data_IF_783502009242
#
_entry.id   IF_783502009242
#
_cell.length_a   1.000
_cell.length_b   1.000
_cell.length_c   1.000
_cell.angle_alpha   90.00
_cell.angle_beta   90.00
_cell.angle_gamma   90.00
#
_symmetry.space_group_name_H-M   'P 1'
#
loop_
_entity.id
_entity.type
_entity.pdbx_description
1 polymer ?
#
# COMPACT_ATOMS: atom_id res chain seq x y z
N UNK A 1 -28.66 -7.89 -34.79
CA UNK A 1 -29.00 -7.95 -33.42
C UNK A 1 -28.63 -9.08 -32.33
N UNK A 2 -28.15 -10.23 -32.88
CA UNK A 2 -27.32 -11.47 -32.42
C UNK A 2 -25.96 -11.03 -32.46
N UNK A 3 -25.27 -10.56 -33.39
CA UNK A 3 -24.30 -10.24 -33.07
C UNK A 3 -23.59 -9.40 -32.34
N UNK A 4 -24.29 -8.22 -32.21
CA UNK A 4 -23.61 -7.29 -31.40
C UNK A 4 -24.15 -7.87 -30.14
N UNK A 5 -24.35 -8.50 -29.57
CA UNK A 5 -24.75 -8.54 -28.08
C UNK A 5 -23.74 -9.94 -27.87
N UNK A 6 -23.17 -10.91 -28.76
CA UNK A 6 -21.64 -12.17 -28.80
C UNK A 6 -20.68 -10.98 -28.74
N UNK A 7 -20.07 -9.79 -29.22
CA UNK A 7 -19.50 -9.13 -29.76
C UNK A 7 -19.29 -7.89 -28.57
N UNK A 8 -20.44 -7.23 -27.55
CA UNK A 8 -19.95 -6.87 -26.36
C UNK A 8 -20.18 -7.70 -24.82
N UNK A 9 -20.41 -9.48 -25.26
CA UNK A 9 -20.34 -10.04 -24.11
C UNK A 9 -18.60 -10.55 -23.96
N UNK A 10 -18.00 -10.44 -25.38
CA UNK A 10 -17.16 -10.96 -25.24
C UNK A 10 -15.80 -9.87 -24.91
N UNK A 11 -16.32 -8.26 -25.67
CA UNK A 11 -15.62 -7.31 -24.79
C UNK A 11 -15.42 -7.18 -23.42
N UNK A 12 -16.49 -7.38 -22.73
CA UNK A 12 -16.78 -7.56 -21.31
C UNK A 12 -16.34 -8.49 -20.21
N UNK A 13 -15.90 -9.80 -20.98
CA UNK A 13 -14.91 -10.91 -20.52
C UNK A 13 -13.42 -11.06 -20.74
N UNK A 14 -13.51 -9.64 -21.79
CA UNK A 14 -11.98 -9.54 -21.94
C UNK A 14 -11.45 -8.37 -21.15
N UNK A 15 -12.61 -7.37 -20.35
CA UNK A 15 -11.80 -6.36 -19.84
C UNK A 15 -11.75 -6.67 -18.58
N UNK A 16 -12.89 -7.61 -17.94
CA UNK A 16 -13.01 -8.50 -16.91
C UNK A 16 -11.67 -8.84 -16.39
N UNK A 17 -11.09 -9.60 -17.29
CA UNK A 17 -9.98 -10.53 -17.42
C UNK A 17 -8.53 -9.56 -17.49
N UNK A 18 -8.67 -8.49 -17.72
CA UNK A 18 -7.46 -7.18 -18.13
C UNK A 18 -7.51 -6.49 -16.48
N UNK A 19 -8.77 -6.17 -16.23
CA UNK A 19 -8.34 -5.39 -14.38
C UNK A 19 -8.45 -6.56 -13.35
N UNK A 20 -8.49 -7.74 -14.02
CA UNK A 20 -8.41 -9.07 -12.74
C UNK A 20 -6.83 -9.27 -13.11
N UNK A 21 -6.08 -8.98 -13.80
CA UNK A 21 -4.24 -9.05 -14.17
C UNK A 21 -3.70 -7.36 -13.55
N UNK A 22 -4.42 -6.97 -14.05
CA UNK A 22 -4.06 -5.37 -13.56
C UNK A 22 -3.91 -5.33 -12.22
N UNK A 23 -5.17 -5.41 -11.49
CA UNK A 23 -5.10 -6.15 -9.83
C UNK A 23 -4.41 -6.90 -9.16
N UNK A 24 -3.62 -8.52 -9.72
CA UNK A 24 -3.04 -9.08 -9.12
C UNK A 24 -1.70 -8.54 -9.49
N UNK A 25 -1.24 -8.36 -10.37
CA UNK A 25 -0.09 -7.56 -10.87
C UNK A 25 0.37 -6.53 -9.30
N UNK A 26 -0.62 -5.43 -9.23
CA UNK A 26 -0.68 -4.36 -8.52
C UNK A 26 -0.35 -4.83 -6.93
N UNK A 27 -1.09 -6.23 -7.16
CA UNK A 27 -1.04 -6.55 -5.32
C UNK A 27 0.31 -7.53 -5.00
N UNK A 28 1.05 -8.14 -6.50
CA UNK A 28 2.05 -8.48 -5.96
C UNK A 28 3.59 -7.32 -6.18
N UNK A 29 2.82 -6.43 -6.72
CA UNK A 29 4.03 -5.21 -7.00
C UNK A 29 4.05 -5.25 -5.47
N UNK A 30 3.27 -4.58 -5.05
CA UNK A 30 2.72 -3.97 -3.17
C UNK A 30 3.53 -4.74 -2.14
N UNK A 31 3.46 -6.11 -2.83
CA UNK A 31 3.99 -6.90 -1.08
C UNK A 31 5.49 -7.34 -1.93
N UNK A 32 6.16 -7.35 -2.58
CA UNK A 32 7.35 -7.11 -3.66
C UNK A 32 8.33 -6.20 -2.67
N UNK A 33 7.39 -4.88 -2.80
CA UNK A 33 8.18 -3.46 -2.77
C UNK A 33 8.15 -3.17 -1.19
N UNK A 34 6.79 -3.94 -0.56
CA UNK A 34 7.02 -3.83 1.09
C UNK A 34 8.24 -5.00 1.59
N UNK A 35 7.93 -5.92 1.20
CA UNK A 35 9.10 -6.73 1.70
C UNK A 35 10.50 -6.58 1.18
N UNK A 36 10.83 -5.78 -0.15
CA UNK A 36 12.25 -5.05 0.04
C UNK A 36 12.16 -4.11 1.35
N UNK A 37 11.91 -3.23 0.92
CA UNK A 37 11.75 -2.36 2.32
C UNK A 37 12.11 -2.60 3.96
N UNK A 38 11.13 -3.61 4.23
CA UNK A 38 11.52 -4.54 5.42
C UNK A 38 12.60 -5.27 5.16
N UNK A 39 13.42 -5.70 4.18
CA UNK A 39 14.77 -6.16 4.58
C UNK A 39 15.58 -4.91 4.50
N UNK A 40 15.48 -3.59 3.68
CA UNK A 40 16.20 -2.42 4.42
C UNK A 40 16.25 -2.30 5.33
N UNK A 41 15.30 -2.06 5.98
CA UNK A 41 15.11 -2.01 7.26
C UNK A 41 16.04 -2.80 7.97
N UNK A 42 15.69 -3.81 8.49
CA UNK A 42 16.50 -5.06 8.84
C UNK A 42 18.05 -4.75 8.58
N UNK A 43 18.75 -4.79 7.55
CA UNK A 43 19.58 -4.56 6.91
C UNK A 43 20.30 -2.96 8.21
N UNK A 44 19.77 -1.91 7.69
CA UNK A 44 20.10 -1.00 8.28
C UNK A 44 20.00 -1.07 9.87
N UNK A 45 19.00 -1.51 10.58
CA UNK A 45 18.95 -1.91 11.60
C UNK A 45 20.04 -2.47 12.71
N UNK A 46 20.93 -3.58 11.31
CA UNK A 46 21.97 -4.30 12.15
C UNK A 46 23.21 -3.39 12.02
N UNK A 47 23.15 -2.64 11.29
CA UNK A 47 24.23 -1.69 10.90
C UNK A 47 24.64 -0.36 11.84
N UNK A 48 23.04 0.05 12.16
CA UNK A 48 23.11 1.17 13.42
C UNK A 48 23.07 2.38 12.64
N UNK A 49 21.85 2.12 11.15
CA UNK A 49 21.73 3.18 10.66
C UNK A 49 20.34 3.21 10.95
N UNK A 50 19.76 4.77 10.77
CA UNK A 50 18.70 5.15 10.46
C UNK A 50 17.94 4.52 9.23
N UNK A 51 16.84 3.99 9.49
CA UNK A 51 15.82 3.42 8.99
C UNK A 51 14.61 4.17 8.62
N UNK A 52 14.11 5.30 9.33
CA UNK A 52 13.43 5.88 9.75
C UNK A 52 12.51 6.84 8.40
N UNK A 53 13.28 6.99 7.42
CA UNK A 53 13.01 7.38 5.93
C UNK A 53 12.42 6.38 5.44
N UNK A 54 12.86 5.23 5.71
CA UNK A 54 12.04 3.77 4.73
C UNK A 54 10.90 3.52 5.30
N UNK A 55 10.87 3.42 6.92
CA UNK A 55 9.87 3.02 7.81
C UNK A 55 8.77 4.22 7.24
N UNK A 56 8.95 5.72 7.25
CA UNK A 56 8.08 6.54 6.79
C UNK A 56 7.20 6.17 5.68
N UNK A 57 7.73 5.84 4.35
CA UNK A 57 7.27 5.56 2.91
C UNK A 57 6.22 4.20 3.58
N UNK A 58 6.70 3.09 4.19
CA UNK A 58 6.13 1.73 4.15
C UNK A 58 5.02 2.44 5.35
N UNK A 59 5.13 3.16 5.93
CA UNK A 59 3.61 3.48 6.80
C UNK A 59 2.83 4.20 6.18
N UNK A 60 3.27 5.69 5.43
CA UNK A 60 2.35 6.04 4.65
C UNK A 60 1.86 5.58 3.43
N UNK A 61 2.12 4.37 2.59
CA UNK A 61 1.81 3.53 1.67
C UNK A 61 1.10 2.43 2.44
N UNK A 62 1.14 1.85 3.50
CA UNK A 62 0.43 1.06 4.10
C UNK A 62 -0.82 1.92 4.82
N UNK A 63 -0.82 3.02 5.53
CA UNK A 63 -2.08 3.96 5.75
C UNK A 63 -3.24 4.22 4.41
N UNK A 64 -2.48 4.47 3.41
CA UNK A 64 -3.45 4.79 2.02
C UNK A 64 -4.10 3.41 1.80
N UNK A 65 -3.24 2.58 1.58
CA UNK A 65 -4.44 1.14 1.05
C UNK A 65 -5.17 0.76 2.19
N UNK A 66 -4.80 1.05 3.64
CA UNK A 66 -6.00 0.46 4.55
C UNK A 66 -7.08 1.60 4.22
N UNK A 67 -6.68 3.01 4.25
CA UNK A 67 -7.97 3.93 3.75
C UNK A 67 -8.78 3.40 2.88
N UNK A 68 -8.39 3.57 1.62
CA UNK A 68 -8.54 2.98 0.50
C UNK A 68 -9.53 1.68 0.98
N UNK A 69 -9.06 0.82 1.50
CA UNK A 69 -10.18 -0.44 1.44
C UNK A 69 -11.18 -0.49 2.54
N UNK A 70 -10.83 0.56 3.63
CA UNK A 70 -11.95 1.10 4.13
C UNK A 70 -13.55 2.02 3.03
N UNK A 71 -12.83 2.96 2.62
CA UNK A 71 -13.79 3.58 2.01
C UNK A 71 -14.37 2.42 0.97
N UNK A 72 -13.70 1.61 0.44
CA UNK A 72 -14.48 0.48 -0.35
C UNK A 72 -14.61 -0.39 -0.26
N UNK A 73 -15.14 -0.90 1.24
CA UNK A 73 -15.43 -1.69 2.00
C UNK A 73 -15.75 -1.71 3.52
N UNK A 74 -16.49 -0.73 3.44
CA UNK A 74 -16.62 0.41 5.19
C UNK A 74 -17.35 -0.77 5.80
N UNK A 75 -17.67 -1.86 5.64
CA UNK A 75 -17.89 -3.09 7.03
C UNK A 75 -17.54 -3.28 7.71
N UNK A 76 -16.07 -3.48 7.11
CA UNK A 76 -14.83 -3.81 8.14
C UNK A 76 -14.17 -2.27 8.93
N UNK A 77 -14.55 -2.30 9.89
CA UNK A 77 -13.62 -0.85 10.47
C UNK A 77 -12.48 -1.44 11.07
N UNK A 78 -11.90 -2.91 10.87
CA UNK A 78 -10.48 -3.00 11.15
C UNK A 78 -10.02 -2.25 10.41
N UNK A 79 -9.95 -2.07 8.87
CA UNK A 79 -9.19 -1.54 7.98
C UNK A 79 -9.17 -0.11 8.43
N UNK A 80 -10.21 1.07 9.13
CA UNK A 80 -10.22 1.74 9.41
C UNK A 80 -8.81 1.75 10.89
N UNK A 81 -9.04 1.21 11.52
CA UNK A 81 -8.48 0.83 13.08
C UNK A 81 -6.29 0.61 12.45
N UNK A 82 -6.30 -0.15 11.99
CA UNK A 82 -5.36 -0.33 11.43
C UNK A 82 -4.66 0.76 10.21
N UNK A 83 -5.06 1.49 10.02
CA UNK A 83 -5.28 2.74 8.70
C UNK A 83 -4.62 3.81 9.77
N UNK A 84 -5.43 3.82 10.76
CA UNK A 84 -5.29 4.92 11.90
C UNK A 84 -3.81 4.63 12.46
N UNK A 85 -3.19 3.34 13.15
CA UNK A 85 -2.12 3.02 13.24
C UNK A 85 -0.88 3.17 12.48
N UNK A 86 -1.01 2.66 11.56
CA UNK A 86 -0.12 2.88 10.25
C UNK A 86 0.17 4.61 10.16
N UNK A 87 -0.74 5.59 10.31
CA UNK A 87 -0.92 6.94 10.37
C UNK A 87 -0.21 7.26 11.44
N UNK A 88 -0.69 7.22 12.99
CA UNK A 88 0.29 7.45 13.87
C UNK A 88 1.84 6.61 13.75
N UNK A 89 2.44 5.31 12.90
CA UNK A 89 3.32 5.11 12.82
C UNK A 89 3.96 6.07 11.66
N UNK A 90 3.44 6.68 10.75
CA UNK A 90 4.11 7.62 9.75
C UNK A 90 4.27 8.78 10.46
N UNK A 91 3.98 9.34 11.25
CA UNK A 91 3.46 10.16 12.49
C UNK A 91 5.21 10.31 13.12
N UNK A 92 5.00 9.61 13.56
CA UNK A 92 6.42 8.75 14.41
C UNK A 92 7.25 8.76 14.07
N UNK A 93 7.68 8.17 12.87
CA UNK A 93 8.55 8.06 11.83
C UNK A 93 9.19 9.22 11.52
N UNK A 94 8.50 10.42 10.96
CA UNK A 94 8.38 11.60 10.51
C UNK A 94 9.14 12.65 11.73
N UNK A 95 8.56 12.48 12.76
CA UNK A 95 9.13 13.13 13.82
C UNK A 95 10.27 12.65 14.25
N UNK A 96 10.86 11.38 14.49
CA UNK A 96 11.86 11.04 14.59
C UNK A 96 13.10 11.69 13.59
N UNK A 97 12.59 11.61 12.02
CA UNK A 97 13.50 12.22 11.39
C UNK A 97 13.53 13.56 11.52
N UNK A 98 12.66 14.33 11.52
CA UNK A 98 13.32 15.82 11.48
C UNK A 98 13.89 15.99 12.63
N UNK A 99 13.67 15.40 13.74
CA UNK A 99 14.19 15.44 15.28
C UNK A 99 15.96 14.93 15.05
N UNK A 100 16.08 13.69 13.76
CA UNK A 100 17.95 13.47 13.24
C UNK A 100 18.47 14.82 12.56
N UNK A 101 17.06 15.48 11.83
CA UNK A 101 17.86 16.51 11.46
C UNK A 101 17.91 17.93 12.33
N UNK A 102 17.61 17.88 13.50
CA UNK A 102 18.23 19.13 14.32
C UNK A 102 16.85 20.50 14.21
N UNK A 103 16.07 19.69 13.54
CA UNK A 103 14.72 20.90 13.41
C UNK A 103 13.98 20.97 14.60
N UNK A 104 14.31 21.66 15.54
CA UNK A 104 13.12 22.47 16.48
C UNK A 104 12.25 23.46 16.24
#
# INVERSE_FOLDING_TARGET
MKNNILEKAQNENRDEREEMIKTKAFHIGWISVSLVMLILIFIRGVHNESANDIMMIFMAQTSAVLFYQYVSIPTKKSYLLFGIIALIGFLLAFASLLSSYMVY
#
